data_IF_183361801939
#
_entry.id   IF_183361801939
#
_cell.length_a   1.000
_cell.length_b   1.000
_cell.length_c   1.000
_cell.angle_alpha   90.00
_cell.angle_beta   90.00
_cell.angle_gamma   90.00
#
_symmetry.space_group_name_H-M   'P 1'
#
loop_
_entity.id
_entity.type
_entity.pdbx_description
1 polymer ?
#
# COMPACT_ATOMS: atom_id res chain seq x y z
N UNK A 1 -4.93 13.36 8.34
CA UNK A 1 -4.19 12.14 8.69
C UNK A 1 -3.29 12.68 10.09
N UNK A 2 -3.23 11.39 10.97
CA UNK A 2 -2.00 11.58 11.65
C UNK A 2 -1.39 10.59 11.25
N UNK A 3 0.45 10.89 11.58
CA UNK A 3 1.82 9.81 11.70
C UNK A 3 2.44 10.18 12.38
N UNK A 4 2.98 8.68 12.60
CA UNK A 4 4.51 8.46 13.72
C UNK A 4 5.31 8.35 12.75
N UNK A 5 6.49 9.00 13.21
CA UNK A 5 8.22 8.89 12.56
C UNK A 5 8.84 8.30 13.48
N UNK A 6 8.95 7.02 13.31
CA UNK A 6 10.36 6.34 14.45
C UNK A 6 11.89 6.36 13.32
N UNK A 7 12.76 7.33 14.37
CA UNK A 7 14.07 7.35 13.44
C UNK A 7 15.14 7.26 13.98
N UNK A 8 16.33 6.58 13.87
CA UNK A 8 17.85 5.90 14.37
C UNK A 8 18.40 7.28 14.59
N UNK A 9 19.00 6.60 15.64
CA UNK A 9 20.06 7.77 16.67
C UNK A 9 21.11 8.31 15.36
N UNK A 10 21.35 9.59 15.59
CA UNK A 10 22.29 10.40 14.30
C UNK A 10 21.44 10.13 12.64
N UNK A 11 20.21 10.49 12.76
CA UNK A 11 19.37 10.80 11.74
C UNK A 11 19.68 12.25 11.38
N UNK A 12 20.10 12.51 9.81
CA UNK A 12 20.74 13.65 9.16
C UNK A 12 19.15 14.53 9.43
N UNK A 13 19.18 15.25 9.96
CA UNK A 13 18.29 16.27 9.38
C UNK A 13 17.72 16.75 8.27
N UNK A 14 18.85 16.15 7.04
CA UNK A 14 18.33 16.00 5.44
C UNK A 14 17.54 15.20 5.45
N UNK A 15 17.86 14.06 5.78
CA UNK A 15 17.08 12.57 5.64
C UNK A 15 15.77 12.72 5.96
N UNK A 16 16.09 13.43 7.26
CA UNK A 16 14.39 13.88 7.71
C UNK A 16 13.64 14.44 6.88
N UNK A 17 14.12 15.81 6.17
CA UNK A 17 13.29 16.74 5.51
C UNK A 17 13.13 15.97 4.37
N UNK A 18 13.80 15.37 3.66
CA UNK A 18 13.60 14.32 2.76
C UNK A 18 12.24 13.49 2.65
N UNK A 19 12.26 12.67 3.17
CA UNK A 19 10.96 12.04 4.05
C UNK A 19 9.70 12.37 3.89
N UNK A 20 9.61 13.62 5.17
CA UNK A 20 9.44 14.72 5.43
C UNK A 20 8.33 15.41 4.29
N UNK A 21 9.20 16.04 3.08
CA UNK A 21 9.17 17.01 2.03
C UNK A 21 8.26 15.38 1.17
N UNK A 22 8.51 14.58 0.79
CA UNK A 22 8.16 13.26 0.04
C UNK A 22 6.41 13.11 0.91
N UNK A 23 5.94 12.64 1.89
CA UNK A 23 4.97 12.52 2.63
C UNK A 23 4.17 13.77 2.74
N UNK A 24 4.43 14.81 2.63
CA UNK A 24 4.09 15.94 2.76
C UNK A 24 3.41 16.70 1.11
N UNK A 25 4.04 16.29 0.00
CA UNK A 25 3.94 16.21 -1.20
C UNK A 25 2.89 15.53 -1.85
N UNK A 26 2.87 14.32 -1.28
CA UNK A 26 1.54 12.93 -1.81
C UNK A 26 0.45 13.62 -0.61
N UNK A 27 0.59 13.91 0.58
CA UNK A 27 -0.72 14.58 1.47
C UNK A 27 -1.29 15.95 0.07
N UNK A 28 -0.45 16.47 -0.50
CA UNK A 28 -0.95 17.69 -1.25
C UNK A 28 -1.48 17.35 -2.18
N UNK A 29 -1.05 16.27 -3.02
CA UNK A 29 -1.40 16.07 -4.25
C UNK A 29 -2.74 15.28 -3.82
N UNK A 30 -3.28 14.71 -2.78
CA UNK A 30 -4.13 13.54 -2.32
C UNK A 30 -5.24 14.52 -1.83
N UNK A 31 -5.23 16.05 -1.40
CA UNK A 31 -5.92 16.86 -0.83
C UNK A 31 -6.21 16.31 0.83
N UNK A 32 -5.32 15.61 1.51
CA UNK A 32 -4.66 15.14 2.65
C UNK A 32 -4.39 15.98 3.74
N UNK A 33 -5.11 16.44 4.37
CA UNK A 33 -4.18 17.58 5.96
C UNK A 33 -3.41 16.79 6.58
N UNK A 34 -2.27 16.50 6.75
CA UNK A 34 -1.69 16.42 8.45
C UNK A 34 -1.95 16.80 9.55
N UNK A 35 -2.93 16.55 10.47
CA UNK A 35 -3.03 17.14 11.68
C UNK A 35 -2.80 17.34 12.72
N UNK A 36 -1.59 15.95 12.81
CA UNK A 36 -0.73 15.65 14.58
C UNK A 36 0.12 14.39 13.87
N UNK A 37 0.44 14.39 15.05
CA UNK A 37 1.18 12.84 14.79
C UNK A 37 2.17 12.89 16.26
N UNK A 38 3.30 11.67 16.33
CA UNK A 38 4.44 11.44 17.19
C UNK A 38 5.86 11.72 15.95
N UNK A 39 7.32 11.93 16.49
CA UNK A 39 8.17 11.99 16.17
C UNK A 39 9.09 12.15 17.19
N UNK A 40 10.01 10.32 16.28
CA UNK A 40 10.82 10.26 17.94
C UNK A 40 12.35 9.36 17.74
N UNK A 41 13.33 9.81 18.68
CA UNK A 41 14.27 8.71 18.03
C UNK A 41 14.51 7.62 19.24
N UNK A 42 14.56 6.88 18.37
CA UNK A 42 14.67 5.60 19.32
C UNK A 42 15.98 4.62 19.23
N UNK A 43 16.96 4.34 19.88
CA UNK A 43 17.58 3.25 19.88
C UNK A 43 17.76 2.26 19.78
N UNK A 44 18.22 1.17 18.78
CA UNK A 44 17.62 -0.06 18.02
C UNK A 44 17.10 -0.17 17.12
N UNK A 45 16.54 1.12 16.49
CA UNK A 45 16.05 0.85 14.75
C UNK A 45 17.37 1.10 13.83
N UNK A 46 17.62 -0.06 12.99
CA UNK A 46 18.97 0.70 11.50
C UNK A 46 18.08 2.00 10.80
N UNK A 47 17.07 2.62 10.77
CA UNK A 47 16.63 2.99 9.28
C UNK A 47 15.45 3.70 9.36
N UNK A 48 14.59 5.24 9.23
CA UNK A 48 13.92 5.58 9.69
C UNK A 48 12.30 4.62 9.02
N UNK A 49 11.61 4.74 10.08
CA UNK A 49 10.16 4.27 10.02
C UNK A 49 9.04 4.69 10.22
N UNK A 50 8.42 4.85 9.27
CA UNK A 50 7.03 5.14 9.39
C UNK A 50 5.76 4.06 10.83
N UNK A 51 5.99 4.62 11.87
CA UNK A 51 5.51 3.75 12.85
C UNK A 51 3.69 3.81 12.71
N UNK A 52 3.18 3.83 11.95
CA UNK A 52 2.00 3.84 12.16
C UNK A 52 1.40 5.14 11.28
N UNK A 53 -0.06 5.10 11.15
CA UNK A 53 -0.35 6.60 10.10
C UNK A 53 -2.16 6.04 10.54
N UNK A 54 -2.75 6.97 11.06
CA UNK A 54 -4.09 7.05 11.39
C UNK A 54 -4.99 8.07 9.94
N UNK A 55 -6.26 7.45 8.93
CA UNK A 55 -6.49 8.18 8.07
C UNK A 55 -8.36 8.71 8.44
N UNK A 56 -8.43 9.34 8.73
CA UNK A 56 -9.95 10.20 8.75
C UNK A 56 -10.20 10.51 7.61
N UNK A 57 -11.71 10.09 7.10
CA UNK A 57 -12.17 10.40 5.96
C UNK A 57 -13.87 10.67 6.35
N UNK A 58 -14.49 11.46 5.77
CA UNK A 58 -16.20 11.47 5.66
C UNK A 58 -17.00 10.98 4.86
N UNK A 59 -18.12 10.19 4.51
CA UNK A 59 -18.59 9.96 3.51
C UNK A 59 -20.30 9.63 3.75
N UNK A 60 -21.11 9.87 2.44
CA UNK A 60 -22.23 9.45 2.77
C UNK A 60 -22.43 7.75 3.36
N UNK A 61 -23.22 7.27 4.32
CA UNK A 61 -23.62 5.59 4.70
C UNK A 61 -23.40 5.24 3.70
N UNK A 62 -24.29 5.56 2.50
CA UNK A 62 -24.58 4.53 1.22
C UNK A 62 -23.28 4.65 0.52
N UNK A 63 -22.60 5.31 0.46
CA UNK A 63 -21.15 5.54 -0.56
C UNK A 63 -20.21 4.12 0.12
N UNK A 64 -20.41 3.83 1.52
CA UNK A 64 -19.49 2.89 2.01
C UNK A 64 -19.47 1.61 1.46
N UNK A 65 -18.69 0.89 1.22
CA UNK A 65 -18.52 -0.69 0.57
C UNK A 65 -17.34 -1.28 1.03
N UNK A 66 -17.85 -1.94 2.56
CA UNK A 66 -17.25 -2.81 3.22
C UNK A 66 -16.99 -4.20 2.05
N UNK A 67 -15.82 -4.81 2.93
CA UNK A 67 -15.24 -6.31 2.58
C UNK A 67 -16.52 -7.08 2.44
N UNK A 68 -17.55 -7.15 3.40
CA UNK A 68 -18.95 -7.79 3.69
C UNK A 68 -19.97 -7.43 2.50
N UNK A 69 -19.75 -6.25 1.79
CA UNK A 69 -20.95 -6.43 0.42
C UNK A 69 -20.25 -6.80 -0.59
N UNK A 70 -19.55 -8.07 -0.80
CA UNK A 70 -19.00 -9.29 -1.56
C UNK A 70 -20.61 -10.05 -1.87
N UNK A 71 -20.39 -10.98 -3.21
CA UNK A 71 -21.79 -11.55 -3.37
C UNK A 71 -21.43 -12.75 -4.20
N UNK A 72 -22.03 -13.94 -4.05
CA UNK A 72 -21.63 -15.08 -5.19
C UNK A 72 -22.10 -14.38 -6.66
N UNK A 73 -21.60 -14.84 -7.38
CA UNK A 73 -21.44 -14.78 -9.13
C UNK A 73 -21.04 -13.01 -9.19
N UNK A 74 -20.00 -12.64 -8.30
CA UNK A 74 -19.86 -11.61 -8.77
C UNK A 74 -18.24 -11.89 -9.48
N UNK A 75 -17.48 -10.67 -10.04
CA UNK A 75 -16.13 -10.81 -11.07
C UNK A 75 -15.19 -9.86 -9.96
N UNK A 76 -13.86 -11.25 -9.45
CA UNK A 76 -13.22 -10.75 -9.00
C UNK A 76 -11.82 -9.89 -9.70
N UNK A 77 -11.71 -8.56 -9.81
CA UNK A 77 -10.44 -7.62 -10.80
C UNK A 77 -10.15 -7.17 -10.11
N UNK A 78 -8.28 -7.40 -10.05
CA UNK A 78 -7.29 -7.25 -9.70
C UNK A 78 -6.40 -5.74 -10.79
N UNK A 79 -5.86 -4.41 -10.48
CA UNK A 79 -5.99 -3.89 -11.27
C UNK A 79 -4.74 -3.21 -12.09
N UNK A 80 -3.56 -4.31 -11.42
CA UNK A 80 -2.46 -4.20 -11.94
C UNK A 80 -1.00 -5.64 -12.11
N UNK A 81 -1.79 -6.45 -11.46
CA UNK A 81 -1.24 -8.04 -11.29
C UNK A 81 -0.45 -8.21 -9.88
N UNK A 82 -0.69 -9.87 -9.66
CA UNK A 82 -0.15 -10.55 -8.22
C UNK A 82 1.58 -9.97 -8.32
N UNK A 83 1.63 -9.67 -6.92
CA UNK A 83 3.12 -9.59 -6.25
C UNK A 83 3.92 -8.51 -6.94
N UNK A 84 3.49 -7.34 -7.53
CA UNK A 84 3.78 -6.41 -8.19
C UNK A 84 5.00 -5.36 -6.88
N UNK A 85 4.52 -5.87 -5.85
CA UNK A 85 5.03 -5.11 -4.75
C UNK A 85 6.44 -5.75 -4.35
N UNK A 86 6.33 -7.33 -3.75
CA UNK A 86 7.53 -8.35 -3.76
C UNK A 86 8.76 -8.25 -4.87
N UNK A 87 8.15 -8.35 -6.11
CA UNK A 87 9.01 -8.15 -6.99
C UNK A 87 10.13 -6.87 -7.36
N UNK A 88 8.85 -5.92 -7.35
CA UNK A 88 9.54 -4.81 -7.31
C UNK A 88 10.75 -4.52 -6.18
N UNK A 89 10.41 -4.55 -4.10
CA UNK A 89 11.36 -4.92 -3.60
C UNK A 89 12.45 -5.63 -3.79
N UNK A 90 12.49 -7.02 -4.29
CA UNK A 90 13.38 -7.91 -4.47
C UNK A 90 14.55 -7.49 -5.87
N UNK A 91 13.63 -6.38 -6.44
CA UNK A 91 14.33 -6.28 -7.85
C UNK A 91 15.34 -5.34 -7.01
N UNK A 92 15.06 -4.34 -6.21
CA UNK A 92 16.04 -2.80 -5.83
C UNK A 92 17.02 -3.33 -4.86
N UNK A 93 16.52 -5.02 -4.44
CA UNK A 93 17.38 -5.44 -3.18
C UNK A 93 18.70 -6.71 -4.14
N UNK A 94 18.22 -6.68 -5.29
CA UNK A 94 19.18 -7.72 -6.28
C UNK A 94 19.80 -7.46 -6.58
N UNK A 95 20.30 -6.08 -7.18
CA UNK A 95 21.15 -5.62 -8.16
C UNK A 95 22.02 -6.24 -8.84
N UNK A 96 23.04 -7.39 -8.09
CA UNK A 96 23.72 -8.61 -8.79
C UNK A 96 22.77 -9.57 -9.63
N UNK A 97 21.72 -9.75 -9.46
CA UNK A 97 21.36 -10.03 -10.53
C UNK A 97 20.84 -10.08 -11.75
N UNK A 98 21.49 -8.61 -12.00
CA UNK A 98 21.77 -8.19 -13.43
C UNK A 98 22.61 -9.14 -14.57
N UNK A 99 23.52 -9.56 -13.56
CA UNK A 99 24.27 -10.94 -14.11
C UNK A 99 24.03 -11.82 -14.91
N UNK A 100 23.00 -12.20 -13.92
CA UNK A 100 22.46 -13.65 -14.71
C UNK A 100 21.11 -13.40 -15.27
N UNK A 101 20.15 -12.36 -15.51
CA UNK A 101 18.87 -11.88 -14.96
C UNK A 101 18.69 -11.36 -16.74
N UNK A 102 20.12 -10.24 -16.75
CA UNK A 102 20.25 -9.34 -17.67
C UNK A 102 19.93 -8.06 -17.33
N UNK A 103 20.21 -7.07 -17.08
CA UNK A 103 20.26 -5.71 -17.11
C UNK A 103 18.80 -5.21 -17.22
N UNK A 104 17.78 -5.33 -18.11
CA UNK A 104 16.54 -5.06 -18.82
C UNK A 104 15.44 -5.69 -18.46
N UNK A 105 15.82 -6.52 -17.66
CA UNK A 105 14.52 -7.62 -16.95
C UNK A 105 14.93 -7.01 -15.47
N UNK A 106 16.13 -6.44 -15.05
CA UNK A 106 15.92 -6.32 -13.29
C UNK A 106 15.46 -4.79 -13.56
N UNK A 107 15.55 -3.93 -14.20
CA UNK A 107 14.70 -2.44 -14.58
C UNK A 107 13.86 -2.75 -14.81
N UNK A 108 13.18 -3.55 -15.47
CA UNK A 108 11.96 -3.68 -15.63
C UNK A 108 11.10 -3.96 -14.87
N UNK A 109 11.48 -4.82 -13.78
CA UNK A 109 10.60 -5.56 -12.49
C UNK A 109 11.08 -4.45 -11.16
N UNK A 110 11.92 -3.47 -11.32
CA UNK A 110 12.08 -2.65 -10.58
C UNK A 110 10.95 -1.08 -10.84
N UNK A 111 10.25 -1.36 -12.10
CA UNK A 111 9.15 -0.61 -12.39
C UNK A 111 8.12 -0.96 -11.96
N UNK A 112 7.96 -1.89 -11.86
CA UNK A 112 7.05 -2.46 -10.98
C UNK A 112 6.74 -1.65 -9.31
N UNK A 113 7.60 -1.45 -8.19
CA UNK A 113 7.40 -0.74 -7.43
C UNK A 113 6.59 0.79 -7.37
N UNK A 114 6.88 1.72 -8.64
CA UNK A 114 6.20 2.52 -8.67
C UNK A 114 4.65 2.10 -9.01
N UNK A 115 4.14 1.05 -9.28
CA UNK A 115 3.01 0.56 -10.08
C UNK A 115 2.00 0.28 -8.19
N UNK A 116 2.57 0.23 -7.30
CA UNK A 116 1.73 -0.15 -5.81
C UNK A 116 0.74 1.04 -5.54
N UNK A 117 0.97 2.05 -5.77
CA UNK A 117 -0.18 3.18 -5.81
C UNK A 117 -1.62 2.82 -5.88
N UNK A 118 -2.31 2.81 -5.31
CA UNK A 118 -4.26 2.11 -6.21
C UNK A 118 -4.76 3.55 -5.72
N UNK A 119 -4.82 4.77 -5.78
CA UNK A 119 -5.53 5.10 -5.77
C UNK A 119 -6.40 6.16 -7.12
N UNK A 120 -5.51 5.59 -7.62
CA UNK A 120 -6.26 6.20 -9.10
C UNK A 120 -7.36 4.92 -9.40
N UNK A 121 -6.73 4.12 -9.53
CA UNK A 121 -7.85 2.44 -9.26
C UNK A 121 -9.11 2.79 -8.74
N UNK A 122 -8.79 3.18 -7.29
CA UNK A 122 -9.68 3.01 -6.16
C UNK A 122 -10.82 4.24 -6.74
N UNK A 123 -10.65 5.62 -7.25
CA UNK A 123 -11.04 6.83 -7.80
C UNK A 123 -11.81 6.33 -8.69
N UNK A 124 -11.45 5.61 -9.82
CA UNK A 124 -11.64 4.46 -11.33
C UNK A 124 -13.00 3.84 -10.91
N UNK A 125 -12.85 3.07 -10.25
CA UNK A 125 -13.34 2.01 -10.19
C UNK A 125 -14.87 2.24 -8.99
N UNK A 126 -14.65 3.63 -8.42
CA UNK A 126 -15.50 3.89 -7.22
C UNK A 126 -17.10 3.75 -7.20
N UNK A 127 -17.40 4.00 -8.90
CA UNK A 127 -19.05 3.85 -8.77
C UNK A 127 -19.70 2.14 -9.36
N UNK A 128 -18.19 1.18 -10.04
CA UNK A 128 -19.04 0.11 -10.33
C UNK A 128 -18.60 -1.35 -9.30
N UNK A 129 -17.85 -0.97 -8.90
CA UNK A 129 -17.63 -1.78 -7.16
C UNK A 129 -18.36 -1.88 -6.36
N UNK A 130 -18.86 -3.18 -5.75
CA UNK A 130 -19.87 -3.62 -4.88
C UNK A 130 -18.60 -3.61 -3.18
N UNK A 131 -17.22 -3.86 -3.40
CA UNK A 131 -16.51 -3.80 -2.23
C UNK A 131 -15.26 -3.48 -2.96
N UNK A 132 -14.13 -3.52 -2.06
CA UNK A 132 -12.65 -3.36 -2.44
C UNK A 132 -11.70 -3.76 -1.34
N UNK A 133 -10.60 -4.70 -1.50
CA UNK A 133 -9.76 -5.14 -0.60
C UNK A 133 -8.16 -4.78 -1.33
N UNK A 134 -7.34 -3.98 -0.83
CA UNK A 134 -5.82 -4.06 -0.92
C UNK A 134 -4.89 -5.73 -0.38
N UNK A 135 -4.33 -5.69 -1.34
CA UNK A 135 -3.69 -7.00 -1.51
C UNK A 135 -2.10 -7.05 -0.80
N UNK A 136 -2.10 -6.51 0.32
CA UNK A 136 -1.16 -6.15 1.23
C UNK A 136 -0.20 -7.38 1.76
N UNK A 137 -0.54 -7.77 3.43
CA UNK A 137 0.03 -9.24 4.03
C UNK A 137 -0.62 -10.32 3.28
N UNK A 138 -0.25 -11.19 2.99
CA UNK A 138 -0.45 -12.36 2.61
C UNK A 138 -0.74 -12.27 1.02
N UNK A 139 -0.83 -11.11 -0.03
CA UNK A 139 -0.74 -10.79 -0.86
C UNK A 139 -2.44 -11.50 -1.49
N UNK A 140 -2.89 -11.41 -2.46
CA UNK A 140 -4.00 -11.91 -3.61
C UNK A 140 -4.75 -12.76 -3.05
N UNK A 141 -4.29 -13.74 -2.47
CA UNK A 141 -4.96 -15.34 -2.06
C UNK A 141 -4.98 -14.61 -0.81
N UNK A 142 -4.93 -13.93 0.47
CA UNK A 142 -4.82 -13.66 1.21
C UNK A 142 -6.19 -12.43 1.67
N UNK A 143 -6.13 -11.54 0.68
CA UNK A 143 -7.24 -10.76 0.17
C UNK A 143 -8.59 -11.53 -0.23
N UNK A 144 -8.19 -12.06 -0.93
CA UNK A 144 -10.09 -13.48 -1.51
C UNK A 144 -9.60 -14.16 -0.36
N UNK A 145 -9.34 -14.72 0.73
CA UNK A 145 -9.60 -15.16 1.70
C UNK A 145 -10.41 -14.08 2.73
N UNK A 146 -10.19 -12.86 2.92
CA UNK A 146 -10.37 -12.03 4.12
C UNK A 146 -11.51 -11.63 3.33
N UNK A 147 -11.49 -11.04 2.25
CA UNK A 147 -13.18 -10.53 1.46
C UNK A 147 -13.95 -11.69 1.67
N UNK A 148 -13.49 -13.39 1.83
CA UNK A 148 -15.11 -14.41 1.54
C UNK A 148 -14.92 -14.49 3.30
N UNK A 149 -14.38 -14.51 4.15
CA UNK A 149 -14.35 -14.81 5.67
C UNK A 149 -15.40 -13.33 6.21
N UNK A 150 -15.39 -11.71 5.65
CA UNK A 150 -15.46 -10.74 5.89
C UNK A 150 -17.28 -10.77 5.54
N UNK A 151 -17.81 -11.59 4.40
CA UNK A 151 -18.99 -12.05 3.57
C UNK A 151 -19.39 -13.31 4.11
N UNK A 152 -20.54 -13.41 4.08
CA UNK A 152 -21.24 -15.13 4.24
C UNK A 152 -20.70 -15.77 3.10
N UNK A 153 -19.76 -15.87 2.80
CA UNK A 153 -19.38 -16.58 1.70
C UNK A 153 -17.74 -17.63 2.29
N UNK A 154 -18.61 -19.05 1.94
CA UNK A 154 -17.78 -19.74 2.75
C UNK A 154 -17.10 -20.42 1.98
N UNK A 155 -15.66 -20.37 1.89
CA UNK A 155 -14.95 -20.92 0.33
C UNK A 155 -14.27 -21.83 0.43
N UNK A 156 -15.60 -23.02 0.74
CA UNK A 156 -15.74 -24.54 0.60
C UNK A 156 -15.43 -24.67 -0.75
N UNK A 157 -15.45 -23.78 -2.02
CA UNK A 157 -15.48 -23.86 -2.97
C UNK A 157 -14.34 -23.39 -4.44
N UNK A 158 -13.44 -22.97 -3.54
CA UNK A 158 -12.19 -22.54 -4.56
C UNK A 158 -11.43 -24.13 -4.70
#
# INVERSE_FOLDING_TARGET
MLISLLLPPNTRTETFEMVWNQINGECKKLEISIIGGHTGVYPGIGYPLNGGCVMIGFCKKRNLRPASNAKAGGVLLITKGAAIEAAGILAYQAEGSKKICGSKFVEDAKRLFFKMRVVEDVLTSARYRHTMHDTTEGGFINAIYEVAEDSDFRSDSL
#
